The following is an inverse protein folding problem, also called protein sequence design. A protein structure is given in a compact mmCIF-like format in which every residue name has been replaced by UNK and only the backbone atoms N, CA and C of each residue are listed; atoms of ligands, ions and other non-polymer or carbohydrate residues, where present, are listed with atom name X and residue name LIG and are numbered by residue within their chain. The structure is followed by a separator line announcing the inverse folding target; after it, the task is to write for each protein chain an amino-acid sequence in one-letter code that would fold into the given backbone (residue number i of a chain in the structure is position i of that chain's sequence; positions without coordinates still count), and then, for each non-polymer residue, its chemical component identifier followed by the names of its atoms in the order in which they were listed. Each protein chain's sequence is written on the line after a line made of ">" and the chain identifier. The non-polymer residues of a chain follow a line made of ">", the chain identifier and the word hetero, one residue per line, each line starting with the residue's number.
data_IF_338880768743
#
_entry.id   IF_338880768743
#
_cell.length_a   1.000
_cell.length_b   1.000
_cell.length_c   1.000
_cell.angle_alpha   90.00
_cell.angle_beta   90.00
_cell.angle_gamma   90.00
#
_symmetry.space_group_name_H-M   'P 1'
#
loop_
_entity.id
_entity.type
_entity.pdbx_description
1 polymer ?
#
# COMPACT_ATOMS: atom_id res chain seq x y z
N UNK A 1 2.88 8.72 -13.65
CA UNK A 1 2.89 7.39 -14.94
C UNK A 1 4.07 7.73 -15.63
N UNK A 2 4.68 8.77 -15.88
CA UNK A 2 5.80 8.80 -17.25
C UNK A 2 6.98 8.32 -16.45
N UNK A 3 7.59 8.38 -15.15
CA UNK A 3 8.37 7.69 -14.75
C UNK A 3 8.09 6.32 -14.35
N UNK A 4 7.18 5.58 -14.36
CA UNK A 4 7.10 4.15 -14.22
C UNK A 4 7.22 3.44 -15.89
N UNK A 5 6.57 4.16 -16.70
CA UNK A 5 6.88 4.04 -18.01
C UNK A 5 8.81 4.13 -18.68
N UNK A 6 8.75 5.18 -18.42
CA UNK A 6 10.50 5.19 -18.26
C UNK A 6 11.16 4.34 -17.62
N UNK A 7 10.76 3.63 -16.74
CA UNK A 7 11.78 2.82 -15.68
C UNK A 7 11.46 1.23 -16.15
N UNK A 8 10.27 1.21 -16.67
CA UNK A 8 9.75 -0.14 -17.43
C UNK A 8 10.55 -0.27 -18.83
N UNK A 9 11.13 0.62 -19.46
CA UNK A 9 11.69 0.58 -20.52
C UNK A 9 12.57 0.47 -20.99
N UNK A 10 13.32 0.49 -19.83
CA UNK A 10 14.72 0.71 -18.83
C UNK A 10 15.25 -0.95 -18.35
N UNK A 11 13.63 -1.68 -18.11
CA UNK A 11 14.01 -2.92 -17.74
C UNK A 11 12.57 -3.71 -17.77
N UNK A 12 12.38 -3.94 -19.49
CA UNK A 12 11.33 -4.28 -19.83
C UNK A 12 10.40 -5.90 -19.48
N UNK A 13 11.66 -6.49 -18.92
CA UNK A 13 11.67 -8.02 -18.13
C UNK A 13 11.00 -8.05 -16.48
N UNK A 14 10.72 -6.94 -16.05
CA UNK A 14 10.39 -6.80 -14.99
C UNK A 14 8.66 -6.53 -15.12
N UNK A 15 7.91 -7.50 -14.17
CA UNK A 15 6.77 -7.70 -13.77
C UNK A 15 6.33 -6.25 -12.81
N UNK A 16 5.78 -5.53 -12.96
CA UNK A 16 5.39 -4.09 -12.33
C UNK A 16 3.95 -4.17 -12.04
N UNK A 17 3.05 -4.04 -11.00
CA UNK A 17 1.95 -3.47 -11.19
C UNK A 17 1.68 -2.26 -10.70
N UNK A 18 0.70 -1.54 -10.96
CA UNK A 18 0.78 0.04 -10.72
C UNK A 18 -0.92 0.63 -10.44
N UNK A 19 -0.61 0.96 -9.37
CA UNK A 19 -1.85 1.62 -8.25
C UNK A 19 -2.50 2.52 -8.35
N UNK A 20 -3.23 3.32 -8.77
CA UNK A 20 -3.52 4.70 -8.18
C UNK A 20 -3.69 4.60 -6.30
N UNK A 21 -3.10 5.51 -6.17
CA UNK A 21 -3.89 5.92 -4.85
C UNK A 21 -4.39 7.43 -4.24
N UNK A 22 -4.86 7.88 -2.91
CA UNK A 22 -5.55 9.15 -3.29
C UNK A 22 -4.09 9.72 -3.42
N UNK A 23 -2.69 9.72 -3.27
CA UNK A 23 -2.22 11.02 -3.36
C UNK A 23 -0.60 10.77 -3.89
N UNK A 24 -0.90 9.67 -5.38
CA UNK A 24 0.06 9.13 -6.32
C UNK A 24 -0.43 8.07 -6.82
N UNK A 25 1.11 7.48 -6.85
CA UNK A 25 1.11 5.81 -7.24
C UNK A 25 1.71 4.65 -6.68
N UNK A 26 1.53 3.72 -6.10
CA UNK A 26 1.92 2.44 -5.81
C UNK A 26 2.26 1.57 -6.83
N UNK A 27 3.31 1.29 -6.43
CA UNK A 27 4.00 -0.04 -7.96
C UNK A 27 4.29 -1.39 -7.18
N UNK A 28 4.03 -2.18 -7.60
CA UNK A 28 4.64 -3.81 -6.83
C UNK A 28 5.40 -4.39 -8.22
N UNK A 29 6.50 -4.71 -7.05
CA UNK A 29 7.54 -5.95 -8.17
C UNK A 29 6.85 -7.02 -8.32
N UNK A 30 6.41 -7.57 -9.04
CA UNK A 30 5.97 -9.17 -9.21
C UNK A 30 6.69 -10.23 -10.35
N UNK A 31 7.95 -10.04 -10.47
CA UNK A 31 8.59 -11.08 -11.28
C UNK A 31 10.07 -11.34 -10.31
N UNK A 32 10.01 -11.01 -9.06
CA UNK A 32 11.39 -11.60 -8.45
C UNK A 32 10.76 -11.25 -6.49
N UNK A 33 11.21 -11.47 -5.69
CA UNK A 33 11.74 -11.13 -4.37
C UNK A 33 12.92 -10.29 -4.31
N UNK A 34 12.49 -9.11 -3.54
CA UNK A 34 13.59 -8.12 -3.01
C UNK A 34 13.64 -8.20 -1.78
N UNK A 35 14.62 -8.29 -1.02
CA UNK A 35 15.26 -7.52 0.16
C UNK A 35 15.52 -6.25 0.30
N UNK A 36 14.87 -5.07 1.55
CA UNK A 36 14.63 -4.35 1.48
C UNK A 36 15.98 -3.46 0.94
N UNK A 37 16.99 -3.62 1.46
CA UNK A 37 18.51 -3.04 1.47
C UNK A 37 18.89 -3.93 0.02
N UNK A 38 18.65 -4.77 -0.78
CA UNK A 38 18.90 -5.02 -2.27
C UNK A 38 19.49 -3.78 -2.90
N UNK A 39 20.49 -3.41 -3.73
CA UNK A 39 21.07 -2.15 -4.11
C UNK A 39 19.75 -2.13 -5.56
N UNK A 40 19.40 -2.96 -5.94
CA UNK A 40 18.12 -3.28 -7.23
C UNK A 40 16.92 -1.89 -6.97
N UNK A 41 16.75 -2.54 -5.59
CA UNK A 41 15.55 -1.33 -4.72
C UNK A 41 16.04 -0.21 -4.79
N UNK A 42 17.12 0.16 -4.09
CA UNK A 42 17.50 1.52 -4.21
C UNK A 42 17.34 2.34 -5.79
N UNK A 43 18.05 1.79 -6.58
CA UNK A 43 18.22 2.42 -8.03
C UNK A 43 16.94 2.14 -8.42
N UNK A 44 15.64 1.38 -8.19
CA UNK A 44 14.57 1.56 -8.20
C UNK A 44 13.48 2.81 -7.86
N UNK A 45 13.61 3.38 -6.37
CA UNK A 45 13.58 4.28 -5.65
C UNK A 45 13.64 5.78 -6.57
N UNK A 46 15.27 5.74 -7.02
CA UNK A 46 15.55 7.03 -7.42
C UNK A 46 15.31 6.92 -8.87
N UNK A 47 14.75 5.91 -9.24
CA UNK A 47 14.27 6.01 -10.86
C UNK A 47 12.75 6.36 -10.75
N UNK A 48 12.14 5.80 -9.96
CA UNK A 48 10.46 6.30 -9.46
C UNK A 48 10.60 7.36 -8.80
N UNK A 49 11.47 7.97 -8.12
CA UNK A 49 11.30 9.00 -7.26
C UNK A 49 10.17 8.60 -6.18
N UNK A 50 9.95 7.74 -5.45
CA UNK A 50 9.82 7.72 -4.46
C UNK A 50 9.95 8.10 -3.14
N UNK A 51 8.84 8.19 -2.29
CA UNK A 51 9.16 8.94 -1.05
C UNK A 51 10.03 8.67 -0.40
N UNK A 52 11.27 9.99 -0.19
CA UNK A 52 12.32 9.80 1.05
C UNK A 52 12.10 9.22 1.59
N UNK A 53 10.75 9.42 2.59
CA UNK A 53 10.47 9.36 3.91
C UNK A 53 10.41 7.71 3.96
N UNK A 54 9.71 6.86 3.24
CA UNK A 54 8.87 5.78 2.85
C UNK A 54 10.47 4.80 2.65
N UNK A 55 11.29 5.25 1.51
CA UNK A 55 13.09 4.86 1.28
C UNK A 55 13.57 4.35 2.32
N UNK A 56 12.87 5.70 3.49
CA UNK A 56 14.21 5.58 4.51
C UNK A 56 13.56 4.65 5.74
N UNK A 57 12.26 4.43 5.79
CA UNK A 57 11.77 3.48 6.60
C UNK A 57 11.98 1.88 6.04
N UNK A 58 12.09 1.85 4.87
CA UNK A 58 12.01 0.61 4.08
C UNK A 58 13.26 -0.13 4.53
N UNK A 59 14.49 0.89 4.41
CA UNK A 59 15.71 0.45 4.88
C UNK A 59 15.71 0.46 6.52
N UNK A 60 15.53 1.20 7.08
CA UNK A 60 16.01 1.05 8.81
C UNK A 60 15.03 -0.02 9.31
N UNK A 61 13.99 -0.32 9.01
CA UNK A 61 12.72 -1.41 9.43
C UNK A 61 12.65 -2.62 8.73
N UNK A 62 13.91 -3.16 7.35
CA UNK A 62 13.80 -4.17 6.77
C UNK A 62 12.80 -4.76 6.14
N UNK A 63 11.84 -3.83 5.98
CA UNK A 63 10.21 -4.20 5.33
C UNK A 63 9.71 -3.13 4.26
N UNK A 64 9.08 -3.70 3.30
CA UNK A 64 8.50 -2.88 2.52
C UNK A 64 6.57 -2.91 3.22
N UNK A 65 6.17 -1.80 3.26
CA UNK A 65 5.05 -1.28 3.50
C UNK A 65 3.88 -0.99 2.75
N UNK A 66 2.93 -1.73 2.70
CA UNK A 66 1.86 -0.77 1.76
C UNK A 66 0.34 -0.78 2.60
N UNK A 67 -0.60 0.06 2.57
CA UNK A 67 -1.54 0.82 3.46
C UNK A 67 -2.39 0.00 2.91
N UNK A 68 -3.70 -0.77 2.89
CA UNK A 68 -4.40 -1.77 2.18
C UNK A 68 -5.63 -1.14 2.87
N UNK A 69 -5.93 -0.06 4.09
CA UNK A 69 -7.32 0.62 4.74
C UNK A 69 -7.18 1.95 4.23
N UNK A 70 -8.14 2.54 4.30
CA UNK A 70 -9.00 3.87 3.99
C UNK A 70 -8.28 5.06 5.07
N UNK A 71 -8.02 5.91 5.20
CA UNK A 71 -7.57 6.84 6.32
C UNK A 71 -8.50 7.40 6.66
N UNK A 72 -9.02 7.00 8.27
CA UNK A 72 -9.99 7.74 8.46
C UNK A 72 -10.87 9.07 7.96
N UNK A 73 -9.63 10.18 8.24
CA UNK A 73 -10.17 11.91 7.66
C UNK A 73 -10.91 11.99 6.30
N UNK A 74 -10.11 10.55 4.89
CA UNK A 74 -10.84 10.62 3.62
C UNK A 74 -12.12 9.73 3.80
N UNK A 75 -12.49 9.46 4.78
CA UNK A 75 -13.90 8.74 4.79
C UNK A 75 -14.85 9.54 5.76
N UNK A 76 -14.93 10.89 6.00
CA UNK A 76 -15.15 11.67 6.87
C UNK A 76 -15.49 10.79 8.37
N UNK A 77 -14.55 10.06 9.13
CA UNK A 77 -14.29 9.82 10.14
C UNK A 77 -12.99 10.78 11.08
N UNK A 78 -13.48 11.12 12.48
CA UNK A 78 -12.54 11.42 13.20
C UNK A 78 -11.20 10.15 13.49
N UNK A 79 -10.17 10.46 13.48
CA UNK A 79 -8.56 9.53 13.64
C UNK A 79 -9.07 9.03 14.84
N UNK A 80 -8.28 8.36 15.14
CA UNK A 80 -8.30 7.79 16.77
C UNK A 80 -7.58 8.71 17.63
N UNK A 81 -8.05 9.70 18.59
CA UNK A 81 -6.86 10.15 19.91
C UNK A 81 -5.93 9.43 20.26
N UNK A 82 -4.89 9.87 21.08
CA UNK A 82 -3.85 9.69 21.64
C UNK A 82 -4.24 8.61 21.75
N UNK A 83 -4.60 8.54 23.35
CA UNK A 83 -4.99 7.63 24.05
C UNK A 83 -5.58 6.52 23.42
N UNK A 84 -6.47 6.57 22.73
CA UNK A 84 -6.81 5.42 21.88
C UNK A 84 -6.09 4.49 20.65
N UNK A 85 -4.99 5.10 20.47
CA UNK A 85 -3.80 4.55 19.96
C UNK A 85 -2.62 3.64 20.25
N UNK A 86 -2.66 4.12 22.02
CA UNK A 86 -1.98 3.28 22.89
C UNK A 86 -1.93 1.91 22.56
N UNK A 87 -1.17 0.86 23.61
CA UNK A 87 -1.00 -0.59 23.05
C UNK A 87 -0.22 -1.02 24.19
N UNK A 88 -0.69 -2.05 25.37
CA UNK A 88 -2.43 -2.14 25.10
C UNK A 88 -3.29 -1.12 25.33
N UNK A 89 -4.39 -0.95 25.05
CA UNK A 89 -5.51 0.00 25.52
C UNK A 89 -6.13 -0.19 26.62
N UNK A 90 -5.91 0.76 27.30
CA UNK A 90 -6.58 1.16 28.69
C UNK A 90 -7.91 0.38 29.03
N UNK A 91 -8.54 -0.40 30.27
CA UNK A 91 -9.58 -1.23 30.36
C UNK A 91 -10.31 -0.09 29.92
N UNK A 92 -10.62 1.06 30.81
CA UNK A 92 -11.81 2.24 30.77
C UNK A 92 -12.25 2.66 29.50
N UNK A 93 -10.88 2.67 28.24
CA UNK A 93 -11.27 2.63 26.97
C UNK A 93 -11.12 1.79 25.85
N UNK A 94 -11.49 0.70 26.31
CA UNK A 94 -11.58 -0.39 25.75
C UNK A 94 -12.85 -0.70 24.81
N UNK A 95 -14.27 0.24 25.40
CA UNK A 95 -15.74 0.53 24.86
C UNK A 95 -15.48 1.26 23.72
N UNK A 96 -14.76 2.49 23.92
CA UNK A 96 -14.83 3.51 23.22
C UNK A 96 -13.91 3.01 21.83
N UNK A 97 -12.92 2.49 22.12
CA UNK A 97 -12.29 1.79 21.13
C UNK A 97 -12.58 0.74 19.99
N UNK A 98 -13.72 -0.25 20.57
CA UNK A 98 -14.49 -0.81 19.81
C UNK A 98 -15.72 -0.08 19.24
N UNK A 99 -15.91 1.01 19.42
CA UNK A 99 -17.00 1.10 19.53
C UNK A 99 -16.81 2.51 17.67
N UNK A 100 -14.87 3.03 18.18
CA UNK A 100 -14.61 3.47 16.87
C UNK A 100 -14.30 2.82 15.90
N UNK A 101 -13.66 1.32 16.00
CA UNK A 101 -13.69 0.43 15.05
C UNK A 101 -14.50 -0.16 14.53
N UNK A 102 -15.60 -0.36 14.98
CA UNK A 102 -17.11 -0.42 14.41
C UNK A 102 -17.93 0.18 13.45
N UNK A 103 -17.36 1.41 13.84
CA UNK A 103 -17.42 2.89 12.86
C UNK A 103 -16.77 2.77 12.05
N UNK A 104 -14.98 2.66 11.91
CA UNK A 104 -14.75 2.41 10.83
C UNK A 104 -14.88 1.39 9.74
N UNK A 105 -14.60 0.37 10.45
CA UNK A 105 -15.15 -1.02 9.55
C UNK A 105 -16.46 -0.73 8.73
N UNK A 106 -17.27 0.07 9.31
CA UNK A 106 -18.99 -0.15 8.47
C UNK A 106 -18.71 1.31 7.56
N UNK A 107 -18.04 2.14 7.84
CA UNK A 107 -17.37 3.47 6.88
C UNK A 107 -16.47 2.63 5.70
N UNK A 108 -15.69 1.90 5.95
CA UNK A 108 -14.83 1.43 5.03
C UNK A 108 -15.54 0.64 4.27
N UNK A 109 -16.49 0.04 4.17
CA UNK A 109 -17.00 -0.84 3.24
C UNK A 109 -17.13 -0.12 1.26
N UNK A 110 -17.31 1.09 1.76
CA UNK A 110 -17.98 2.30 0.88
C UNK A 110 -16.88 2.84 0.01
N UNK A 111 -15.26 1.95 0.61
CA UNK A 111 -14.16 2.98 0.08
C UNK A 111 -12.87 2.02 -0.20
N UNK A 112 -12.22 2.10 -0.93
CA UNK A 112 -10.77 1.49 -1.70
C UNK A 112 -9.84 2.38 -1.06
N UNK A 113 -8.90 1.34 -0.75
CA UNK A 113 -7.42 2.21 -0.40
C UNK A 113 -6.16 2.34 -1.64
N UNK A 114 -6.36 1.52 -2.85
CA UNK A 114 -5.71 1.86 -4.05
C UNK A 114 -6.88 1.08 -4.76
N UNK A 115 -6.48 1.19 -6.48
CA UNK A 115 -6.91 1.20 -7.38
C UNK A 115 -6.04 0.28 -8.41
N UNK A 116 -6.32 -0.61 -9.28
CA UNK A 116 -5.16 -1.38 -9.95
C UNK A 116 -5.70 -0.33 -11.24
N UNK A 117 -4.65 0.02 -11.89
CA UNK A 117 -4.23 0.92 -13.29
C UNK A 117 -4.09 -0.30 -14.41
N UNK A 118 -2.89 -0.91 -14.36
CA UNK A 118 -2.07 -1.50 -15.12
C UNK A 118 -1.34 -2.22 -14.32
N UNK A 119 -1.21 -3.63 -15.92
CA UNK A 119 -0.09 -4.72 -15.29
C UNK A 119 1.05 -4.41 -16.57
N UNK A 120 2.40 -4.26 -16.17
CA UNK A 120 3.56 -3.72 -17.06
C UNK A 120 4.26 -4.61 -16.86
N UNK A 121 4.95 -5.43 -18.61
CA UNK A 121 6.06 -5.99 -18.42
C UNK A 121 5.91 -7.97 -18.07
N UNK A 122 6.88 -8.35 -17.81
CA UNK A 122 6.43 -9.87 -17.62
C UNK A 122 5.37 -10.66 -17.13
N UNK A 123 4.14 -10.97 -17.47
CA UNK A 123 3.42 -11.56 -16.99
C UNK A 123 3.25 -12.58 -15.70
N UNK A 124 4.65 -12.88 -15.86
CA UNK A 124 5.06 -14.07 -15.12
C UNK A 124 5.16 -13.63 -13.66
N UNK A 125 4.38 -14.02 -12.39
CA UNK A 125 4.47 -13.64 -11.32
C UNK A 125 5.22 -14.64 -10.42
N UNK A 126 6.27 -14.35 -9.62
CA UNK A 126 6.57 -15.43 -8.38
C UNK A 126 5.96 -15.86 -7.47
N UNK A 127 6.22 -16.39 -6.72
CA UNK A 127 5.21 -17.38 -6.16
C UNK A 127 4.78 -16.17 -4.52
N UNK A 128 5.79 -15.89 -4.33
CA UNK A 128 5.51 -14.95 -2.43
C UNK A 128 4.52 -13.96 -3.22
N UNK A 129 5.08 -13.41 -4.52
CA UNK A 129 4.31 -11.89 -5.14
C UNK A 129 3.17 -11.83 -5.50
N UNK A 130 2.59 -13.47 -5.91
CA UNK A 130 1.38 -13.66 -6.26
C UNK A 130 0.49 -14.09 -5.73
N UNK A 131 0.65 -14.67 -4.02
CA UNK A 131 -0.13 -14.66 -2.66
C UNK A 131 -0.13 -13.14 -2.44
N UNK A 132 1.04 -12.56 -1.91
CA UNK A 132 0.83 -10.82 -1.44
C UNK A 132 0.28 -10.51 -2.28
N UNK A 133 -0.18 -10.40 -3.73
CA UNK A 133 -1.02 -9.26 -4.60
C UNK A 133 -2.19 -9.63 -4.53
N UNK A 134 -2.88 -11.24 -4.38
CA UNK A 134 -4.02 -11.54 -4.68
C UNK A 134 -4.49 -10.94 -3.09
N UNK A 135 -3.99 -11.22 -1.84
CA UNK A 135 -4.28 -10.72 -0.50
C UNK A 135 -4.42 -9.18 -0.52
N UNK A 136 -3.03 -8.14 -1.04
CA UNK A 136 -3.03 -6.64 -1.28
C UNK A 136 -4.32 -6.52 -1.80
N UNK A 137 -4.71 -6.88 -3.04
CA UNK A 137 -5.78 -6.49 -3.89
C UNK A 137 -7.24 -6.56 -3.44
N UNK A 138 -7.53 -7.79 -2.55
CA UNK A 138 -8.63 -8.14 -1.91
C UNK A 138 -8.63 -7.17 -0.60
N UNK A 139 -7.68 -6.89 -0.18
CA UNK A 139 -7.62 -5.79 1.21
C UNK A 139 -8.02 -4.29 1.12
N UNK A 140 -7.25 -4.31 -0.12
CA UNK A 140 -7.33 -2.69 -0.50
C UNK A 140 -8.60 -2.21 -1.18
N UNK A 141 -9.51 -3.53 -1.87
CA UNK A 141 -10.43 -3.30 -2.76
C UNK A 141 -9.81 -2.73 -4.41
N UNK A 142 -8.31 -2.73 -4.62
CA UNK A 142 -7.71 -2.44 -5.48
C UNK A 142 -8.66 -2.70 -6.73
N UNK A 143 -9.88 -3.68 -6.88
CA UNK A 143 -10.63 -4.01 -8.75
C UNK A 143 -11.73 -3.91 -8.25
N UNK A 144 -12.10 -2.44 -7.45
CA UNK A 144 -13.41 -1.81 -7.66
C UNK A 144 -13.23 -0.41 -7.97
N UNK A 145 -14.51 -0.09 -8.28
CA UNK A 145 -14.81 1.52 -8.78
C UNK A 145 -15.43 2.04 -7.62
N UNK A 146 -15.02 1.93 -6.47
CA UNK A 146 -15.18 2.72 -5.04
C UNK A 146 -14.31 3.93 -4.79
N UNK A 147 -14.84 4.69 -4.39
CA UNK A 147 -14.00 5.98 -4.24
C UNK A 147 -12.74 5.94 -2.90
N UNK A 148 -11.48 6.32 -3.26
CA UNK A 148 -10.72 6.38 -2.88
C UNK A 148 -10.57 6.85 -1.53
N UNK A 149 -9.35 6.65 -0.26
CA UNK A 149 -9.44 6.76 0.90
C UNK A 149 -7.98 6.53 1.39
#
# INVERSE_FOLDING_TARGET
>A
MERVQTSHQSHPHWGLRVYETPKGLRVIVTHADFASDDPAVGRLFDALQVDPLYALLCERQQCFRARVSGKPWRMGLTGLSTSLRSWPVPEDRQEERRQWALAYDSKAQGFAACRLLQQLGNPRICPAADAFVQWHDEASRARTDLPLA
#
